data_IF_431474142838
#
_entry.id   IF_431474142838
#
_cell.length_a   1.000
_cell.length_b   1.000
_cell.length_c   1.000
_cell.angle_alpha   90.00
_cell.angle_beta   90.00
_cell.angle_gamma   90.00
#
_symmetry.space_group_name_H-M   'P 1'
#
loop_
_entity.id
_entity.type
_entity.pdbx_description
1 polymer ?
#
# COMPACT_ATOMS: atom_id res chain seq x y z
N UNK A 1 4.16 -5.37 9.74
CA UNK A 1 5.41 -5.59 10.25
C UNK A 1 6.47 -6.33 9.66
N UNK A 2 7.67 -5.87 9.22
CA UNK A 2 8.14 -7.01 7.95
C UNK A 2 8.96 -7.72 8.52
N UNK A 3 10.15 -7.05 10.03
CA UNK A 3 10.60 -7.73 11.01
C UNK A 3 9.79 -9.00 11.33
N UNK A 4 8.66 -9.54 11.93
CA UNK A 4 7.47 -10.32 12.65
C UNK A 4 7.45 -11.57 11.30
N UNK A 5 7.52 -10.90 10.11
CA UNK A 5 7.54 -11.47 8.75
C UNK A 5 8.86 -12.56 8.49
N UNK A 6 10.06 -11.78 8.62
CA UNK A 6 11.56 -12.21 8.44
C UNK A 6 11.81 -13.38 9.61
N UNK A 7 10.89 -13.09 10.98
CA UNK A 7 11.87 -13.94 12.16
C UNK A 7 10.70 -15.44 11.90
N UNK A 8 9.45 -15.14 11.11
CA UNK A 8 8.82 -16.35 11.05
C UNK A 8 8.99 -17.13 10.40
N UNK A 9 9.84 -16.63 8.71
CA UNK A 9 10.35 -17.39 7.97
C UNK A 9 11.70 -18.22 8.14
N UNK A 10 12.23 -17.20 9.05
CA UNK A 10 13.96 -18.20 9.88
C UNK A 10 13.36 -19.64 10.63
N UNK A 11 12.22 -19.14 11.91
CA UNK A 11 12.34 -20.62 12.28
C UNK A 11 11.68 -21.59 11.33
N UNK A 12 10.86 -21.04 10.34
CA UNK A 12 10.24 -22.45 9.50
C UNK A 12 11.51 -22.76 8.80
N UNK A 13 12.55 -22.30 8.42
CA UNK A 13 13.73 -23.12 7.63
C UNK A 13 14.54 -24.20 8.92
N UNK A 14 14.97 -23.49 10.08
CA UNK A 14 15.36 -23.95 11.29
C UNK A 14 14.57 -25.49 11.34
N UNK A 15 13.12 -25.21 11.63
CA UNK A 15 12.47 -26.51 12.10
C UNK A 15 13.02 -27.51 10.65
N UNK A 16 12.99 -26.89 9.73
CA UNK A 16 13.10 -27.65 8.23
C UNK A 16 14.68 -28.85 8.28
N UNK A 17 15.60 -27.89 8.83
CA UNK A 17 16.88 -28.29 8.47
C UNK A 17 16.53 -29.46 9.88
N UNK A 18 16.32 -29.49 10.95
CA UNK A 18 16.02 -30.60 11.97
C UNK A 18 15.29 -31.68 11.66
N UNK A 19 14.19 -32.09 10.41
CA UNK A 19 13.46 -32.96 9.87
C UNK A 19 14.33 -33.75 9.26
N UNK A 20 15.75 -32.88 9.22
CA UNK A 20 16.66 -34.05 7.75
C UNK A 20 17.51 -34.88 8.83
N UNK A 21 17.66 -34.64 9.50
CA UNK A 21 18.86 -34.90 10.61
C UNK A 21 18.39 -36.08 11.06
N UNK A 22 17.04 -36.61 11.10
CA UNK A 22 16.48 -37.89 11.11
C UNK A 22 17.13 -39.20 10.75
N UNK A 23 18.12 -40.34 11.19
CA UNK A 23 18.47 -41.09 11.13
C UNK A 23 17.50 -42.51 11.01
N UNK A 24 17.29 -43.14 9.98
CA UNK A 24 15.97 -44.38 9.95
C UNK A 24 16.82 -45.38 9.20
N UNK A 25 16.68 -46.84 9.65
CA UNK A 25 16.82 -48.57 9.19
C UNK A 25 16.37 -48.59 8.02
N UNK A 26 14.93 -47.88 7.07
CA UNK A 26 14.10 -48.41 6.22
C UNK A 26 14.91 -46.97 5.18
N UNK A 27 15.64 -47.15 4.84
CA UNK A 27 16.33 -45.65 3.97
C UNK A 27 15.22 -45.06 2.86
N UNK A 28 14.64 -45.77 2.29
CA UNK A 28 13.83 -45.72 1.24
C UNK A 28 12.07 -45.48 1.64
N UNK A 29 11.48 -45.57 2.55
CA UNK A 29 10.60 -45.14 3.36
C UNK A 29 10.85 -43.75 3.70
N UNK A 30 11.49 -43.46 4.82
CA UNK A 30 11.99 -42.51 5.31
C UNK A 30 11.98 -41.27 3.86
N UNK A 31 13.20 -41.48 3.25
CA UNK A 31 13.13 -40.98 2.47
C UNK A 31 12.29 -39.61 1.39
N UNK A 32 11.11 -40.99 0.99
CA UNK A 32 9.81 -40.75 0.35
C UNK A 32 9.13 -39.67 1.48
N UNK A 33 8.67 -39.77 2.32
CA UNK A 33 8.35 -38.94 3.51
C UNK A 33 8.95 -37.99 3.53
N UNK A 34 10.01 -38.04 3.80
CA UNK A 34 11.03 -36.58 3.76
C UNK A 34 10.94 -35.71 2.83
N UNK A 35 10.57 -36.45 1.83
CA UNK A 35 11.48 -35.63 0.10
C UNK A 35 9.19 -34.69 0.31
N UNK A 36 8.20 -35.68 0.71
CA UNK A 36 7.54 -35.01 0.23
C UNK A 36 6.85 -33.87 1.21
N UNK A 37 7.46 -33.66 2.81
CA UNK A 37 7.04 -32.72 3.38
C UNK A 37 8.02 -31.54 3.25
N UNK A 38 9.44 -31.73 3.10
CA UNK A 38 10.08 -30.69 2.41
C UNK A 38 9.34 -29.92 0.90
N UNK A 39 9.10 -30.67 0.03
CA UNK A 39 8.15 -29.91 -1.54
C UNK A 39 7.20 -29.22 -0.54
N UNK A 40 6.38 -30.00 0.08
CA UNK A 40 5.12 -29.02 0.13
C UNK A 40 5.40 -27.63 1.80
N UNK A 41 6.60 -28.04 2.13
CA UNK A 41 7.04 -26.58 3.00
C UNK A 41 7.59 -25.94 2.15
N UNK A 42 8.37 -26.10 0.88
CA UNK A 42 8.72 -25.27 0.60
C UNK A 42 8.05 -24.53 -0.48
N UNK A 43 6.60 -25.26 -0.96
CA UNK A 43 5.63 -24.59 -1.36
C UNK A 43 4.83 -23.35 -0.91
N UNK A 44 4.34 -23.93 0.71
CA UNK A 44 4.38 -23.25 1.64
C UNK A 44 4.92 -22.03 2.12
N UNK A 45 6.17 -21.93 1.78
CA UNK A 45 7.75 -20.62 2.63
C UNK A 45 7.29 -19.89 0.90
N UNK A 46 7.57 -19.96 -0.58
CA UNK A 46 7.51 -19.50 -1.11
C UNK A 46 5.89 -19.04 -1.70
N UNK A 47 4.74 -19.56 -1.21
CA UNK A 47 3.83 -19.03 -1.45
C UNK A 47 2.98 -17.76 0.05
N UNK A 48 3.61 -17.88 1.10
CA UNK A 48 3.70 -16.62 2.26
C UNK A 48 4.82 -15.28 1.44
N UNK A 49 6.16 -15.44 0.91
CA UNK A 49 6.59 -14.84 0.18
C UNK A 49 5.89 -13.99 -0.98
N UNK A 50 5.14 -15.07 -1.99
CA UNK A 50 4.79 -13.95 -2.82
C UNK A 50 3.47 -13.44 -2.37
N UNK A 51 2.89 -13.93 -1.33
CA UNK A 51 2.09 -12.67 -1.04
C UNK A 51 2.27 -11.66 -0.32
N UNK A 52 3.24 -12.08 0.58
CA UNK A 52 3.81 -10.58 1.29
C UNK A 52 4.43 -9.98 0.24
N UNK A 53 5.26 -10.20 -0.56
CA UNK A 53 5.74 -9.43 -1.94
C UNK A 53 4.84 -8.57 -2.80
N UNK A 54 3.39 -9.38 -2.79
CA UNK A 54 2.44 -8.83 -3.36
C UNK A 54 1.36 -7.79 -3.09
N UNK A 55 1.23 -7.73 -1.54
CA UNK A 55 0.95 -7.12 0.29
C UNK A 55 1.61 -5.83 0.18
N UNK A 56 3.03 -5.66 -0.37
CA UNK A 56 4.19 -4.52 0.27
C UNK A 56 3.99 -3.86 -1.61
N UNK A 57 3.84 -4.54 -2.48
CA UNK A 57 3.63 -3.56 -3.87
C UNK A 57 2.31 -3.02 -3.84
N UNK A 58 1.32 -3.92 -3.38
CA UNK A 58 -0.11 -3.17 -3.25
C UNK A 58 -0.02 -2.14 -2.00
N UNK A 59 0.59 -2.00 -1.08
CA UNK A 59 0.79 -0.93 -0.37
C UNK A 59 1.11 0.04 -0.52
N UNK A 60 2.44 0.15 -1.53
CA UNK A 60 3.63 0.99 -2.31
C UNK A 60 2.40 1.62 -3.24
N UNK A 61 1.71 0.27 -4.13
CA UNK A 61 0.64 1.32 -5.02
C UNK A 61 -0.25 1.91 -4.31
N UNK A 62 -0.56 1.92 -3.31
CA UNK A 62 -1.92 2.75 -2.58
C UNK A 62 -1.41 4.07 -2.13
N UNK A 63 -1.82 4.85 -3.13
CA UNK A 63 -1.66 6.29 -2.98
C UNK A 63 -2.74 6.74 -1.83
N UNK A 64 -2.29 7.84 -1.02
CA UNK A 64 -2.95 8.24 0.10
C UNK A 64 -3.79 9.34 0.13
N UNK A 65 -3.99 9.42 -1.11
CA UNK A 65 -5.03 10.49 -1.65
C UNK A 65 -6.08 10.01 -2.49
N UNK A 66 -7.26 10.09 -2.73
CA UNK A 66 -8.10 9.49 -3.52
C UNK A 66 -8.14 10.44 -4.57
N UNK A 67 -8.61 11.86 -4.01
CA UNK A 67 -9.08 13.18 -4.77
C UNK A 67 -8.12 14.23 -4.15
N UNK A 68 -7.60 15.29 -5.41
CA UNK A 68 -6.88 16.24 -5.04
C UNK A 68 -8.25 17.30 -5.65
N UNK A 69 -8.49 18.17 -4.81
CA UNK A 69 -9.43 19.24 -5.13
C UNK A 69 -8.64 20.97 -5.24
N UNK A 70 -8.28 20.92 -6.70
CA UNK A 70 -7.69 22.37 -6.95
C UNK A 70 -8.97 23.04 -6.84
N UNK A 71 -8.85 24.41 -6.12
CA UNK A 71 -9.74 25.68 -5.86
C UNK A 71 -9.42 27.08 -6.31
N UNK A 72 -9.77 27.98 -6.47
CA UNK A 72 -10.04 28.79 -6.43
C UNK A 72 -10.23 29.70 -4.63
N UNK A 73 -9.35 29.37 -4.06
CA UNK A 73 -9.01 30.18 -2.49
C UNK A 73 -10.59 30.77 -1.88
N UNK A 74 -10.59 32.47 -2.87
CA UNK A 74 -11.55 33.49 -2.14
C UNK A 74 -13.14 32.85 -2.15
N UNK A 75 -13.16 32.59 -3.77
CA UNK A 75 -14.56 32.08 -4.47
C UNK A 75 -14.91 30.91 -4.16
N UNK A 76 -13.99 29.63 -3.96
CA UNK A 76 -14.51 27.88 -3.87
C UNK A 76 -14.17 27.33 -2.80
N UNK A 77 -13.83 28.08 -1.87
CA UNK A 77 -13.43 27.51 -0.70
C UNK A 77 -14.30 26.90 -0.02
N UNK A 78 -15.44 27.09 0.15
CA UNK A 78 -16.05 26.68 1.00
C UNK A 78 -17.28 25.49 0.04
N UNK A 79 -17.22 25.85 -1.11
CA UNK A 79 -17.70 24.61 -1.62
C UNK A 79 -16.51 23.34 -1.62
N UNK A 80 -15.57 23.61 -1.78
CA UNK A 80 -14.28 22.47 -1.92
C UNK A 80 -14.61 21.66 -0.50
N UNK A 81 -14.47 22.62 0.42
CA UNK A 81 -14.99 22.09 1.78
C UNK A 81 -16.01 21.17 1.91
N UNK A 82 -17.06 21.61 1.61
CA UNK A 82 -18.22 21.04 1.18
C UNK A 82 -18.17 19.86 0.60
N UNK A 83 -17.77 19.71 -0.47
CA UNK A 83 -17.51 18.20 -1.48
C UNK A 83 -15.93 17.66 -0.91
N UNK A 84 -14.99 18.07 -0.04
CA UNK A 84 -14.78 17.06 0.49
C UNK A 84 -15.44 16.66 1.97
N UNK A 85 -16.21 16.90 2.65
CA UNK A 85 -17.09 16.24 3.75
C UNK A 85 -17.80 15.67 2.96
N UNK A 86 -18.42 15.73 1.39
CA UNK A 86 -19.12 14.68 1.27
C UNK A 86 -18.84 13.38 0.76
N UNK A 87 -17.29 13.42 -0.46
CA UNK A 87 -16.93 12.42 -0.71
C UNK A 87 -15.84 11.85 0.28
N UNK A 88 -15.73 11.86 1.47
CA UNK A 88 -15.46 11.59 2.78
C UNK A 88 -16.08 10.99 3.53
N UNK A 89 -17.92 11.07 3.35
CA UNK A 89 -18.96 10.96 4.11
C UNK A 89 -19.43 9.43 2.91
N UNK A 90 -19.48 9.88 1.83
CA UNK A 90 -20.25 8.55 0.95
C UNK A 90 -19.27 7.42 0.54
N UNK A 91 -17.92 7.83 0.31
CA UNK A 91 -17.07 7.07 -0.53
C UNK A 91 -15.97 6.78 1.51
N UNK A 92 -16.78 5.66 1.91
CA UNK A 92 -15.68 5.43 3.26
C UNK A 92 -14.26 4.73 3.12
N UNK A 93 -13.61 5.17 3.66
CA UNK A 93 -12.06 5.05 3.81
C UNK A 93 -10.97 6.06 2.65
N UNK A 94 -11.98 7.11 2.13
CA UNK A 94 -11.39 7.67 1.00
C UNK A 94 -10.94 9.13 1.48
N UNK A 95 -9.35 9.66 1.18
CA UNK A 95 -9.27 10.76 1.86
C UNK A 95 -9.22 11.65 0.42
N UNK A 96 -9.42 12.91 0.99
CA UNK A 96 -9.80 13.78 -0.45
C UNK A 96 -8.90 15.26 0.24
N UNK A 97 -7.68 15.82 -0.38
CA UNK A 97 -6.63 17.06 0.09
C UNK A 97 -7.42 18.20 -0.67
N UNK A 98 -7.15 18.91 0.07
CA UNK A 98 -7.33 20.72 -0.36
C UNK A 98 -6.48 21.06 -0.08
N UNK A 99 -5.87 22.28 -1.07
CA UNK A 99 -4.76 23.02 -1.45
C UNK A 99 -4.57 23.83 -0.09
N UNK A 100 -5.81 24.23 0.39
CA UNK A 100 -5.55 25.37 2.36
C UNK A 100 -5.54 24.21 3.30
N UNK A 101 -5.54 22.93 3.21
CA UNK A 101 -5.30 22.16 4.48
C UNK A 101 -3.83 22.01 4.86
N UNK A 102 -2.43 22.27 3.99
CA UNK A 102 -1.26 22.20 4.08
C UNK A 102 -0.11 23.10 3.78
N UNK A 103 -0.96 24.35 3.95
CA UNK A 103 -0.07 25.43 2.76
C UNK A 103 1.65 25.86 3.86
N UNK A 104 1.93 24.97 4.16
CA UNK A 104 3.52 25.52 4.97
C UNK A 104 4.54 25.23 4.02
N UNK A 105 4.41 24.27 2.61
CA UNK A 105 5.43 24.23 1.69
C UNK A 105 4.36 23.83 0.25
N UNK A 106 4.54 24.38 -0.42
CA UNK A 106 4.24 24.52 -2.00
C UNK A 106 5.15 23.58 -2.35
N UNK A 107 6.58 23.04 -2.54
CA UNK A 107 7.07 21.96 -3.27
C UNK A 107 6.89 21.10 -2.57
N UNK A 108 6.44 20.83 -1.66
CA UNK A 108 5.49 19.14 -1.25
C UNK A 108 4.07 18.96 -1.97
N UNK A 109 3.55 20.25 -2.32
CA UNK A 109 2.64 20.15 -2.74
C UNK A 109 2.33 19.42 -4.31
N UNK A 110 3.12 19.66 -4.93
CA UNK A 110 3.07 19.28 -6.30
C UNK A 110 3.71 17.63 -6.25
N UNK A 111 4.45 17.43 -5.00
CA UNK A 111 4.41 16.25 -4.90
C UNK A 111 3.61 15.10 -4.40
N UNK A 112 2.75 16.04 -3.57
CA UNK A 112 1.63 15.47 -3.09
C UNK A 112 0.72 14.22 -4.16
N UNK A 113 0.30 15.49 -5.37
CA UNK A 113 -0.39 15.46 -6.43
C UNK A 113 0.20 14.72 -6.97
N UNK A 114 1.35 14.81 -7.54
CA UNK A 114 2.18 13.48 -8.64
C UNK A 114 2.25 12.28 -7.81
N UNK A 115 2.98 12.09 -6.76
CA UNK A 115 3.09 10.48 -6.09
C UNK A 115 1.67 9.68 -5.68
N UNK A 116 0.83 11.00 -4.65
CA UNK A 116 -0.22 9.91 -3.89
C UNK A 116 -1.10 10.80 -4.09
N UNK A 117 -1.84 11.20 -5.19
CA UNK A 117 -3.29 11.39 -5.70
C UNK A 117 -3.33 10.52 -6.86
N UNK A 118 -4.80 10.42 -6.13
CA UNK A 118 -5.18 9.06 -7.85
C UNK A 118 -6.38 9.61 -8.38
N UNK A 119 -6.94 10.88 -8.56
CA UNK A 119 -7.88 11.55 -9.27
C UNK A 119 -7.86 13.36 -9.04
N UNK A 120 -7.59 13.88 -10.25
CA UNK A 120 -7.34 15.18 -9.78
C UNK A 120 -9.02 16.05 -10.18
N UNK A 121 -9.32 16.65 -9.39
CA UNK A 121 -10.60 17.51 -9.49
C UNK A 121 -9.94 18.91 -9.39
N UNK A 122 -11.27 19.09 -10.34
CA UNK A 122 -10.89 21.15 -10.64
C UNK A 122 -12.26 21.67 -10.24
N UNK A 123 -12.19 22.30 -9.42
CA UNK A 123 -13.66 23.34 -9.29
C UNK A 123 -13.42 24.31 -10.28
N UNK A 124 -14.22 24.15 -10.88
CA UNK A 124 -14.55 25.14 -12.24
C UNK A 124 -14.64 26.81 -11.66
N UNK A 125 -14.45 27.61 -11.48
CA UNK A 125 -14.59 29.11 -10.58
C UNK A 125 -14.30 30.02 -11.59
N UNK A 126 -14.85 31.25 -12.37
CA UNK A 126 -13.90 32.12 -13.13
C UNK A 126 -12.40 32.17 -12.90
N UNK A 127 -12.08 32.58 -11.83
CA UNK A 127 -10.74 32.80 -11.30
C UNK A 127 -9.82 31.80 -10.90
N UNK A 128 -10.02 30.28 -11.65
CA UNK A 128 -9.47 29.49 -11.42
C UNK A 128 -8.36 29.33 -12.13
N UNK A 129 -8.21 30.05 -13.50
CA UNK A 129 -7.13 29.38 -14.18
C UNK A 129 -6.28 31.27 -13.87
N UNK A 130 -6.71 31.82 -12.69
CA UNK A 130 -5.59 32.53 -12.65
C UNK A 130 -4.80 32.61 -11.13
N UNK A 131 -4.81 31.39 -11.14
CA UNK A 131 -3.92 30.89 -10.00
C UNK A 131 -2.52 30.23 -10.59
N UNK A 132 -1.58 30.40 -10.47
CA UNK A 132 -0.24 29.55 -10.78
C UNK A 132 -0.15 28.09 -10.39
N UNK A 133 -0.67 27.66 -9.34
CA UNK A 133 -0.53 26.27 -9.21
C UNK A 133 -2.10 25.55 -9.66
N UNK A 134 -3.07 26.18 -10.35
CA UNK A 134 -3.95 25.22 -10.79
C UNK A 134 -4.06 25.19 -12.34
N UNK A 135 -2.88 25.43 -13.00
CA UNK A 135 -2.37 25.27 -14.75
C UNK A 135 -1.31 24.70 -14.37
#
# INVERSE_FOLDING_TARGET
NSSDMTILLGILVILDMGAVTVQDRDRTATAQIVMVFISLMFVASLATLCLGMSRCLAQKFRKRFKFFLCHHKRDAGAMARLLKMELERRLHGTRAFIDCDDLSDLTQLFSYVAQDTESFVILGTKEVFLRKWCI
#
